data_IF_746682282089
#
_entry.id   IF_746682282089
#
_cell.length_a   1.000
_cell.length_b   1.000
_cell.length_c   1.000
_cell.angle_alpha   90.00
_cell.angle_beta   90.00
_cell.angle_gamma   90.00
#
_symmetry.space_group_name_H-M   'P 1'
#
loop_
_entity.id
_entity.type
_entity.pdbx_description
1 polymer ?
#
# COMPACT_ATOMS: atom_id res chain seq x y z
N UNK A 1 -9.86 15.61 22.75
CA UNK A 1 -11.17 14.86 21.93
C UNK A 1 -10.87 15.60 20.52
N UNK A 2 -10.74 14.10 19.58
CA UNK A 2 -10.88 14.33 17.91
C UNK A 2 -11.28 15.14 17.72
N UNK A 3 -10.71 15.93 16.92
CA UNK A 3 -10.88 17.27 15.93
C UNK A 3 -12.17 16.59 14.80
N UNK A 4 -13.07 17.10 14.72
CA UNK A 4 -14.46 16.58 13.54
C UNK A 4 -14.22 17.18 12.58
N UNK A 5 -13.88 16.90 11.19
CA UNK A 5 -13.71 17.57 10.65
C UNK A 5 -14.55 16.96 8.99
N UNK A 6 -15.21 16.47 9.36
CA UNK A 6 -15.90 15.58 8.45
C UNK A 6 -17.05 15.45 8.86
N UNK A 7 -18.52 15.74 8.05
CA UNK A 7 -19.93 15.35 8.48
C UNK A 7 -20.60 14.74 7.51
N UNK A 8 -20.71 13.20 7.93
CA UNK A 8 -21.72 12.27 6.25
C UNK A 8 -22.79 12.32 6.97
N UNK A 9 -24.09 12.73 6.05
CA UNK A 9 -25.54 12.41 6.04
C UNK A 9 -25.73 11.21 4.84
N UNK A 10 -26.60 10.61 6.06
CA UNK A 10 -27.10 9.37 5.13
C UNK A 10 -28.54 9.11 5.12
N UNK A 11 -29.06 9.64 3.89
CA UNK A 11 -30.47 9.78 3.62
C UNK A 11 -30.94 8.88 2.38
N UNK A 12 -31.90 8.07 2.15
CA UNK A 12 -32.55 7.35 1.37
C UNK A 12 -31.20 6.35 0.46
N UNK A 13 -30.20 5.93 1.06
CA UNK A 13 -29.16 5.27 0.89
C UNK A 13 -28.34 5.66 0.28
N UNK A 14 -28.40 7.14 0.21
CA UNK A 14 -27.09 8.26 -0.42
C UNK A 14 -26.29 8.74 0.92
N UNK A 15 -24.93 9.02 0.39
CA UNK A 15 -23.90 9.35 1.55
C UNK A 15 -23.61 10.54 1.07
N UNK A 16 -24.35 11.83 1.87
CA UNK A 16 -23.54 13.30 1.28
C UNK A 16 -22.46 13.70 2.37
N UNK A 17 -20.92 14.21 2.04
CA UNK A 17 -20.24 14.26 2.38
C UNK A 17 -19.66 16.16 2.82
N UNK A 18 -19.99 16.22 4.07
CA UNK A 18 -19.31 17.52 4.44
C UNK A 18 -18.20 18.55 5.35
N UNK A 19 -17.52 19.40 4.63
CA UNK A 19 -15.71 19.31 5.15
C UNK A 19 -15.80 20.59 5.74
N UNK A 20 -15.03 20.15 6.88
CA UNK A 20 -14.76 21.68 7.52
C UNK A 20 -13.54 21.33 8.41
N UNK A 21 -12.70 22.55 8.91
CA UNK A 21 -11.71 22.73 9.70
C UNK A 21 -11.92 22.20 11.13
N UNK A 22 -13.16 23.33 11.32
CA UNK A 22 -14.01 22.93 12.52
C UNK A 22 -15.43 22.59 12.42
N UNK A 23 -16.36 22.29 13.64
CA UNK A 23 -17.43 22.91 13.50
C UNK A 23 -17.86 22.90 14.52
N UNK A 24 -19.20 23.89 14.84
CA UNK A 24 -19.95 24.07 15.90
C UNK A 24 -21.52 24.14 15.53
N UNK A 25 -21.54 23.34 17.50
CA UNK A 25 -23.46 22.61 16.89
C UNK A 25 -24.25 23.71 17.61
N UNK A 26 -25.48 24.01 17.15
CA UNK A 26 -26.73 24.52 17.96
C UNK A 26 -27.53 23.98 17.88
N UNK A 27 -28.17 23.64 18.89
CA UNK A 27 -29.68 23.20 18.77
C UNK A 27 -30.87 24.15 18.80
N UNK A 28 -31.61 24.26 18.26
CA UNK A 28 -33.01 24.84 18.06
C UNK A 28 -34.66 24.06 18.09
N UNK A 29 -35.46 24.67 18.12
CA UNK A 29 -36.92 24.27 18.06
C UNK A 29 -37.45 22.79 19.26
N UNK A 30 -37.05 23.31 20.42
CA UNK A 30 -36.65 22.72 21.63
C UNK A 30 -36.53 21.27 21.30
N UNK A 31 -34.89 21.48 20.52
CA UNK A 31 -33.54 20.08 20.55
C UNK A 31 -34.26 19.72 18.92
N UNK A 32 -35.52 19.93 18.11
CA UNK A 32 -35.90 19.09 17.01
C UNK A 32 -34.74 19.66 16.15
N UNK A 33 -34.18 20.48 16.07
CA UNK A 33 -32.96 20.95 14.80
C UNK A 33 -31.81 20.57 15.69
N UNK A 34 -30.41 20.34 14.95
CA UNK A 34 -29.44 20.34 15.23
C UNK A 34 -28.68 20.77 13.96
N UNK A 35 -28.33 22.14 14.06
CA UNK A 35 -27.14 23.04 13.13
C UNK A 35 -25.78 22.73 13.46
N UNK A 36 -25.41 22.43 12.37
CA UNK A 36 -23.86 22.52 11.99
C UNK A 36 -23.05 23.04 11.59
N UNK A 37 -22.38 24.01 12.00
CA UNK A 37 -21.52 25.16 11.45
C UNK A 37 -20.12 24.85 10.91
N UNK A 38 -19.91 24.82 9.92
CA UNK A 38 -18.74 24.66 9.66
C UNK A 38 -17.70 25.52 9.65
N UNK A 39 -16.26 25.89 10.42
CA UNK A 39 -15.53 26.78 9.87
C UNK A 39 -14.04 26.44 8.74
N UNK A 40 -13.74 26.89 8.32
CA UNK A 40 -12.96 26.94 6.75
C UNK A 40 -13.63 26.07 5.62
N UNK A 41 -12.55 25.81 5.26
CA UNK A 41 -13.08 24.23 3.79
C UNK A 41 -12.95 22.58 3.87
N UNK A 42 -11.88 22.95 5.14
CA UNK A 42 -11.74 21.28 5.41
C UNK A 42 -10.67 20.93 4.96
N UNK A 43 -10.02 21.31 3.48
CA UNK A 43 -9.31 20.87 2.27
C UNK A 43 -8.05 19.71 2.89
N UNK A 44 -7.29 20.40 3.98
CA UNK A 44 -6.01 19.65 4.31
C UNK A 44 -6.72 18.57 5.16
N UNK A 45 -7.78 18.11 5.77
CA UNK A 45 -8.62 17.35 6.57
C UNK A 45 -8.96 15.95 5.16
N UNK A 46 -9.20 16.96 4.04
CA UNK A 46 -9.51 15.82 3.03
C UNK A 46 -8.38 15.06 2.19
N UNK A 47 -7.18 16.28 2.09
CA UNK A 47 -5.73 15.42 1.69
C UNK A 47 -5.48 14.50 2.34
N UNK A 48 -5.74 14.55 3.76
CA UNK A 48 -5.14 13.62 4.72
C UNK A 48 -5.73 12.56 4.71
N UNK A 49 -6.73 12.29 4.67
CA UNK A 49 -8.15 11.29 4.56
C UNK A 49 -7.18 10.61 3.17
N UNK A 50 -6.87 11.22 2.05
CA UNK A 50 -7.03 10.87 0.73
C UNK A 50 -5.90 9.93 0.99
N UNK A 51 -4.63 11.00 1.44
CA UNK A 51 -3.24 10.11 1.80
C UNK A 51 -3.59 9.06 2.66
N UNK A 52 -4.40 8.77 3.54
CA UNK A 52 -4.44 7.46 4.26
C UNK A 52 -5.09 6.55 3.49
N UNK A 53 -6.25 6.79 2.61
CA UNK A 53 -6.62 5.86 1.85
C UNK A 53 -6.21 4.92 0.77
N UNK A 54 -5.24 6.15 0.75
CA UNK A 54 -4.00 5.52 -0.73
C UNK A 54 -2.90 4.73 0.09
N UNK A 55 -2.93 5.17 1.58
CA UNK A 55 -1.82 3.86 2.16
C UNK A 55 -2.91 2.70 2.65
N UNK A 56 -3.89 2.59 3.07
CA UNK A 56 -4.89 1.62 3.19
C UNK A 56 -4.33 1.07 1.92
N UNK A 57 -4.99 1.41 1.15
CA UNK A 57 -5.27 0.49 -0.46
C UNK A 57 -3.58 -0.10 -0.82
N UNK A 58 -2.19 0.69 -0.48
CA UNK A 58 -1.32 0.52 -0.95
C UNK A 58 -0.57 -0.95 -0.41
N UNK A 59 -1.29 -0.98 1.78
CA UNK A 59 -1.05 -2.15 2.08
C UNK A 59 -1.83 -3.26 1.97
N UNK A 60 -3.16 -3.09 1.19
CA UNK A 60 -4.13 -3.99 0.84
C UNK A 60 -3.41 -4.57 -0.16
N UNK A 61 -2.83 -4.16 -1.57
CA UNK A 61 -2.09 -4.44 -2.85
C UNK A 61 -0.98 -5.25 -2.07
N UNK A 62 -0.23 -5.14 -1.02
CA UNK A 62 1.30 -5.35 -0.60
C UNK A 62 0.82 -6.93 -0.36
N UNK A 63 -0.29 -7.11 0.78
CA UNK A 63 -0.78 -8.34 1.45
C UNK A 63 -1.34 -9.08 0.43
N UNK A 64 -2.14 -9.11 -0.61
CA UNK A 64 -2.43 -9.70 -1.84
C UNK A 64 -1.42 -10.05 -2.78
N UNK A 65 -0.29 -9.28 -3.30
CA UNK A 65 0.90 -9.68 -3.68
C UNK A 65 1.52 -10.68 -2.69
N UNK A 66 2.18 -10.40 -1.45
CA UNK A 66 2.36 -11.86 -0.55
C UNK A 66 2.10 -12.84 -0.29
N UNK A 67 0.97 -12.92 -0.65
CA UNK A 67 0.37 -13.73 0.07
C UNK A 67 -0.28 -14.80 -1.16
N UNK A 68 -0.16 -13.95 -2.75
CA UNK A 68 -0.27 -14.62 -4.05
C UNK A 68 1.16 -15.86 -4.24
N UNK A 69 2.22 -14.59 -3.85
CA UNK A 69 3.46 -15.23 -3.61
C UNK A 69 3.97 -16.17 -2.56
N UNK A 70 3.39 -16.25 -1.36
CA UNK A 70 3.02 -17.29 -0.52
C UNK A 70 2.83 -18.36 -0.93
N UNK A 71 1.32 -18.83 -1.62
CA UNK A 71 0.78 -19.65 -2.16
C UNK A 71 1.55 -20.22 -3.25
N UNK A 72 2.37 -19.73 -4.07
CA UNK A 72 3.12 -20.34 -5.08
C UNK A 72 4.45 -21.34 -4.63
N UNK A 73 4.49 -22.28 -5.37
CA UNK A 73 4.83 -23.81 -4.62
C UNK A 73 6.64 -22.76 -6.00
N UNK A 74 6.68 -21.95 -6.73
CA UNK A 74 7.85 -21.18 -7.26
C UNK A 74 8.53 -20.03 -5.74
N UNK A 75 10.00 -20.47 -5.80
CA UNK A 75 10.76 -18.91 -5.06
C UNK A 75 10.78 -17.68 -5.83
N UNK A 76 10.64 -17.94 -6.59
CA UNK A 76 10.61 -16.23 -7.16
C UNK A 76 9.43 -15.52 -8.76
N UNK A 77 8.93 -14.70 -8.12
CA UNK A 77 7.47 -14.43 -8.97
C UNK A 77 7.96 -13.51 -10.19
N UNK A 78 7.52 -13.24 -11.53
CA UNK A 78 7.63 -12.29 -12.25
C UNK A 78 6.12 -11.16 -12.10
N UNK A 79 6.76 -9.90 -12.38
CA UNK A 79 5.38 -9.02 -12.31
C UNK A 79 4.06 -9.23 -13.55
N UNK A 80 4.37 -9.76 -14.27
CA UNK A 80 3.38 -10.50 -15.52
C UNK A 80 2.71 -11.64 -14.84
N UNK A 81 3.43 -12.71 -13.96
CA UNK A 81 2.57 -13.37 -12.85
C UNK A 81 1.42 -13.07 -12.16
N UNK A 82 2.55 -11.76 -11.16
CA UNK A 82 1.46 -11.40 -9.90
C UNK A 82 0.30 -10.69 -10.56
N UNK A 83 0.37 -9.78 -11.67
CA UNK A 83 -0.67 -9.14 -12.12
C UNK A 83 -1.64 -9.95 -12.58
N UNK A 84 -1.44 -11.28 -13.48
CA UNK A 84 -2.32 -12.27 -13.57
C UNK A 84 -2.91 -13.14 -12.32
N UNK A 85 -2.14 -13.55 -11.34
CA UNK A 85 -2.54 -14.10 -10.37
C UNK A 85 -4.16 -13.04 -9.67
N UNK A 86 -3.38 -11.67 -9.32
CA UNK A 86 -3.69 -10.56 -8.35
C UNK A 86 -4.93 -10.63 -9.09
N UNK A 87 -5.33 -10.15 -10.45
CA UNK A 87 -6.06 -9.02 -11.14
C UNK A 87 -5.39 -7.88 -11.01
N UNK A 88 -4.31 -7.34 -10.65
CA UNK A 88 -3.99 -6.02 -10.57
C UNK A 88 -3.36 -5.60 -11.91
N UNK A 89 -3.00 -4.29 -12.28
CA UNK A 89 -2.40 -4.09 -12.93
C UNK A 89 -0.72 -3.86 -12.55
N UNK A 90 0.23 -4.21 -14.13
CA UNK A 90 1.20 -4.52 -13.55
C UNK A 90 1.82 -2.89 -13.04
N UNK A 91 1.24 -1.96 -13.22
CA UNK A 91 1.75 -0.49 -12.94
C UNK A 91 1.78 -0.87 -10.92
N UNK A 92 0.68 -1.14 -10.44
CA UNK A 92 0.16 -1.73 -9.31
C UNK A 92 1.05 -2.16 -8.83
N UNK A 93 1.58 -3.35 -9.63
CA UNK A 93 2.56 -4.46 -8.69
C UNK A 93 3.53 -3.87 -8.99
N UNK A 94 3.67 -3.05 -9.77
CA UNK A 94 5.33 -2.46 -9.70
C UNK A 94 5.39 -1.76 -8.76
N UNK A 95 4.44 -1.09 -8.11
CA UNK A 95 4.95 0.11 -7.39
C UNK A 95 5.04 -0.88 -5.97
N UNK A 96 3.43 -1.23 -5.63
CA UNK A 96 3.78 -2.13 -4.29
C UNK A 96 4.82 -2.48 -4.45
N UNK A 97 6.00 -3.71 -5.20
CA UNK A 97 7.07 -4.26 -4.81
C UNK A 97 7.76 -3.33 -4.61
N UNK A 98 8.40 -2.06 -5.12
CA UNK A 98 8.71 -1.49 -4.85
C UNK A 98 8.95 -0.52 -3.32
N UNK A 99 7.83 -0.69 -3.13
CA UNK A 99 7.52 0.68 -2.02
C UNK A 99 7.61 -0.76 -0.52
N UNK A 100 7.62 -2.21 -0.94
CA UNK A 100 7.32 -3.23 -0.28
C UNK A 100 8.98 -3.59 0.62
N UNK A 101 8.81 -3.77 1.67
CA UNK A 101 9.50 -4.04 2.57
C UNK A 101 9.56 -5.86 3.14
N UNK A 102 8.80 -6.17 2.58
CA UNK A 102 8.40 -8.02 2.55
C UNK A 102 8.95 -9.02 1.53
N UNK A 103 9.11 -8.02 0.25
CA UNK A 103 9.61 -8.60 -0.96
C UNK A 103 11.33 -8.16 -1.13
N UNK A 104 12.27 -8.96 -2.38
CA UNK A 104 13.23 -8.72 -2.80
C UNK A 104 13.48 -9.11 -3.56
N UNK A 105 14.29 -8.39 -4.89
CA UNK A 105 14.98 -9.05 -5.83
C UNK A 105 16.12 -9.81 -5.43
N UNK A 106 16.72 -10.90 -6.37
CA UNK A 106 17.45 -11.59 -6.82
C UNK A 106 18.43 -10.87 -6.64
N UNK A 107 19.33 -11.56 -5.29
CA UNK A 107 21.16 -10.77 -5.01
C UNK A 107 21.91 -11.01 -6.26
N UNK A 108 21.59 -11.42 -7.49
CA UNK A 108 22.15 -11.50 -8.63
C UNK A 108 22.14 -10.64 -9.67
N UNK A 109 22.77 -9.68 -9.37
CA UNK A 109 22.98 -8.55 -10.23
C UNK A 109 22.57 -9.28 -11.76
N UNK A 110 21.68 -9.36 -12.58
CA UNK A 110 21.78 -9.17 -14.01
C UNK A 110 20.60 -8.66 -14.52
N UNK A 111 20.19 -8.00 -15.87
CA UNK A 111 18.90 -7.69 -16.40
C UNK A 111 17.92 -9.08 -16.54
N UNK A 112 18.14 -9.82 -16.48
CA UNK A 112 16.85 -10.67 -16.65
C UNK A 112 16.25 -11.55 -15.71
N UNK A 113 16.60 -10.71 -14.62
CA UNK A 113 16.11 -10.84 -13.34
C UNK A 113 15.45 -9.69 -12.07
N UNK A 114 15.32 -9.08 -12.99
CA UNK A 114 15.18 -7.33 -13.29
C UNK A 114 13.15 -7.43 -12.83
N UNK A 115 13.07 -8.46 -13.22
CA UNK A 115 11.24 -8.66 -12.95
C UNK A 115 11.39 -9.48 -12.07
N UNK A 116 12.17 -10.45 -11.45
CA UNK A 116 11.69 -11.26 -10.56
C UNK A 116 11.88 -10.85 -8.96
N UNK A 117 10.97 -11.14 -8.34
CA UNK A 117 10.77 -11.11 -6.88
C UNK A 117 10.55 -11.57 -6.38
N UNK A 118 10.64 -11.72 -5.26
CA UNK A 118 9.91 -13.20 -3.79
C UNK A 118 10.48 -12.34 -2.17
N UNK A 119 9.16 -13.34 -2.02
CA UNK A 119 9.14 -13.04 -0.50
C UNK A 119 10.22 -13.31 0.34
N UNK A 120 10.89 -11.65 1.30
CA UNK A 120 12.31 -11.84 2.11
C UNK A 120 12.26 -13.44 3.25
N UNK A 121 10.98 -13.67 3.69
CA UNK A 121 11.18 -14.70 4.76
C UNK A 121 11.65 -16.22 4.25
N UNK A 122 11.67 -15.87 2.91
CA UNK A 122 12.05 -17.14 2.43
C UNK A 122 13.66 -17.68 2.17
N UNK A 123 14.06 -16.38 2.62
CA UNK A 123 15.50 -16.26 2.51
C UNK A 123 16.12 -16.10 1.36
N UNK A 124 17.63 -16.90 1.50
CA UNK A 124 18.42 -16.84 0.32
C UNK A 124 18.80 -18.17 -0.06
N UNK A 125 18.26 -18.16 -1.78
CA UNK A 125 18.38 -19.68 -2.36
C UNK A 125 20.01 -20.40 -2.33
N UNK A 126 19.79 -21.43 -2.59
CA UNK A 126 21.12 -21.98 -2.83
C UNK A 126 22.10 -21.47 -3.97
N UNK A 127 21.46 -21.14 -4.53
CA UNK A 127 22.45 -20.44 -5.80
C UNK A 127 22.63 -18.76 -5.26
N UNK A 128 21.79 -18.26 -4.21
CA UNK A 128 22.33 -16.84 -4.47
C UNK A 128 23.22 -17.04 -2.98
N UNK A 129 23.39 -18.00 -1.98
CA UNK A 129 24.36 -18.25 -1.31
C UNK A 129 25.86 -18.31 -1.78
N UNK A 130 25.64 -18.87 -3.10
CA UNK A 130 27.54 -19.33 -3.59
C UNK A 130 27.39 -18.49 -4.20
N UNK A 131 26.46 -17.06 -4.99
CA UNK A 131 26.71 -16.08 -5.41
C UNK A 131 27.54 -15.47 -4.35
N UNK A 132 26.90 -14.61 -3.21
CA UNK A 132 27.47 -14.36 -2.16
C UNK A 132 28.41 -14.50 -1.45
N UNK A 133 29.04 -16.02 -1.78
CA UNK A 133 30.12 -16.68 -1.15
C UNK A 133 31.28 -16.31 -1.86
N UNK A 134 31.12 -16.70 -3.52
CA UNK A 134 32.27 -16.12 -4.73
C UNK A 134 32.34 -14.66 -4.79
N UNK A 135 31.64 -13.61 -4.23
CA UNK A 135 31.32 -12.46 -4.07
C UNK A 135 32.51 -12.08 -2.99
N UNK A 136 32.66 -12.36 -1.89
CA UNK A 136 33.60 -12.36 -0.64
C UNK A 136 35.17 -12.81 -1.35
N UNK A 137 35.02 -13.85 -1.96
CA UNK A 137 36.45 -14.33 -2.41
C UNK A 137 37.37 -13.28 -3.50
N UNK A 138 36.22 -13.68 -4.47
CA UNK A 138 36.56 -13.07 -5.82
C UNK A 138 36.20 -11.16 -5.65
N UNK A 139 35.60 -10.61 -5.09
CA UNK A 139 35.28 -9.02 -5.34
C UNK A 139 34.03 -8.83 -6.66
N UNK A 140 33.37 -10.03 -6.82
CA UNK A 140 32.07 -9.35 -7.61
C UNK A 140 30.88 -8.44 -6.96
N UNK A 141 30.36 -7.76 -7.58
CA UNK A 141 29.22 -6.87 -7.35
C UNK A 141 28.17 -7.83 -7.29
N UNK A 142 27.00 -7.30 -6.42
CA UNK A 142 26.04 -7.92 -6.10
C UNK A 142 24.83 -7.20 -5.48
N UNK A 143 23.66 -7.18 -6.03
CA UNK A 143 23.07 -5.95 -5.59
C UNK A 143 22.67 -6.54 -4.33
N UNK A 144 22.06 -4.89 -3.12
CA UNK A 144 22.12 -5.09 -1.72
C UNK A 144 21.02 -5.80 -1.76
N UNK A 145 20.71 -6.81 -1.42
CA UNK A 145 20.25 -7.68 -0.27
C UNK A 145 18.89 -6.61 0.17
#
# INVERSE_FOLDING_TARGET
MPELTRVVVVNDGKATEYWADSWTLATQDDGRTLKLFGRGDGTVARENRDVALMKDLDATFEQIITTAMGESDKDFQTVPWLSKTTGLSEDIVRSALKESSLVRRPVIDAAKYDDWWRLKSRGLTRKERWARWQSLLFGRTLRSA
#
